data_IF_472484481661
#
_entry.id   IF_472484481661
#
_cell.length_a   1.000
_cell.length_b   1.000
_cell.length_c   1.000
_cell.angle_alpha   90.00
_cell.angle_beta   90.00
_cell.angle_gamma   90.00
#
_symmetry.space_group_name_H-M   'P 1'
#
loop_
_entity.id
_entity.type
_entity.pdbx_description
1 polymer ?
#
# COMPACT_ATOMS: atom_id res chain seq x y z
N UNK A 1 -24.37 -0.87 -8.63
CA UNK A 1 -23.37 -0.24 -7.57
C UNK A 1 -23.64 -1.08 -6.21
N UNK A 2 -22.72 -1.66 -6.27
CA UNK A 2 -22.40 -2.65 -4.47
C UNK A 2 -23.01 -1.92 -3.39
N UNK A 3 -24.12 -2.19 -2.47
CA UNK A 3 -24.53 -1.00 -1.75
C UNK A 3 -23.82 -1.76 -0.47
N UNK A 4 -23.12 -2.31 -0.29
CA UNK A 4 -22.11 -3.29 0.70
C UNK A 4 -21.88 -2.24 1.97
N UNK A 5 -22.91 -2.52 3.19
CA UNK A 5 -22.33 -2.20 4.63
C UNK A 5 -22.98 -0.80 5.02
N UNK A 6 -23.87 -0.37 4.72
CA UNK A 6 -24.46 0.62 5.73
C UNK A 6 -24.68 0.04 7.19
N UNK A 7 -23.26 0.60 8.14
CA UNK A 7 -23.46 -0.23 9.50
C UNK A 7 -24.62 1.02 9.90
N UNK A 8 -25.46 0.26 10.84
CA UNK A 8 -26.63 0.94 11.36
C UNK A 8 -26.06 2.11 12.28
N UNK A 9 -26.81 3.13 12.62
CA UNK A 9 -26.14 4.61 12.74
C UNK A 9 -26.29 4.44 14.38
N UNK A 10 -26.86 3.37 14.49
CA UNK A 10 -26.97 3.02 16.39
C UNK A 10 -26.78 1.53 16.67
N UNK A 11 -26.05 1.16 17.62
CA UNK A 11 -26.36 -0.18 18.28
C UNK A 11 -26.04 -0.36 19.96
N UNK A 12 -27.35 -0.41 20.16
CA UNK A 12 -27.89 -0.10 21.26
C UNK A 12 -27.84 1.15 22.16
N UNK A 13 -28.89 2.34 21.06
CA UNK A 13 -28.65 3.60 21.34
C UNK A 13 -27.46 4.21 21.63
N UNK A 14 -26.42 3.64 21.20
CA UNK A 14 -25.48 4.67 20.79
C UNK A 14 -24.93 4.48 19.44
N UNK A 15 -25.39 6.36 19.27
CA UNK A 15 -24.25 6.52 18.15
C UNK A 15 -23.13 6.56 17.56
N UNK A 16 -23.00 5.50 17.21
CA UNK A 16 -21.85 5.05 16.05
C UNK A 16 -20.85 6.37 15.61
N UNK A 17 -19.58 7.12 16.24
CA UNK A 17 -19.17 8.09 15.01
C UNK A 17 -18.62 7.40 13.81
N UNK A 18 -18.82 8.25 12.63
CA UNK A 18 -18.64 7.75 11.35
C UNK A 18 -16.79 7.79 10.84
N UNK A 19 -16.50 7.18 10.34
CA UNK A 19 -15.31 6.90 9.87
C UNK A 19 -15.06 8.02 9.71
N UNK A 20 -13.66 8.05 10.97
CA UNK A 20 -13.05 9.29 10.93
C UNK A 20 -11.37 9.29 10.23
N UNK A 21 -10.61 10.14 9.25
CA UNK A 21 -9.16 9.68 8.98
C UNK A 21 -8.56 10.56 9.82
N UNK A 22 -8.45 10.13 11.59
CA UNK A 22 -7.19 10.33 12.34
C UNK A 22 -5.89 10.26 12.14
N UNK A 23 -5.09 10.67 13.04
CA UNK A 23 -3.47 10.53 13.01
C UNK A 23 -3.76 9.09 13.30
N UNK A 24 -4.32 8.14 14.01
CA UNK A 24 -3.99 6.88 14.71
C UNK A 24 -3.85 6.18 13.09
N UNK A 25 -5.22 6.48 12.86
CA UNK A 25 -5.52 5.53 11.05
C UNK A 25 -4.59 5.88 9.88
N UNK A 26 -3.78 6.73 10.30
CA UNK A 26 -3.01 7.13 9.20
C UNK A 26 -1.57 6.62 9.54
N UNK A 27 -1.12 6.20 10.85
CA UNK A 27 -0.24 5.34 11.32
C UNK A 27 -0.38 3.62 11.04
N UNK A 28 -1.50 3.72 11.50
CA UNK A 28 -2.23 2.35 10.64
C UNK A 28 -2.04 2.03 9.50
N UNK A 29 -2.64 3.12 8.74
CA UNK A 29 -2.64 2.88 7.24
C UNK A 29 -0.70 3.08 6.71
N UNK A 30 -0.10 3.47 7.34
CA UNK A 30 1.64 3.43 6.68
C UNK A 30 2.04 2.10 6.97
N UNK A 31 2.13 1.85 8.29
CA UNK A 31 2.59 0.68 8.86
C UNK A 31 1.82 -0.21 8.70
N UNK A 32 0.68 -0.87 8.09
CA UNK A 32 0.64 -2.33 7.72
C UNK A 32 -0.41 -2.18 6.19
N UNK A 33 0.04 -0.94 5.57
CA UNK A 33 -0.15 -1.32 4.04
C UNK A 33 0.52 -0.16 3.59
N UNK A 34 1.11 0.74 3.54
CA UNK A 34 1.75 1.96 2.50
C UNK A 34 3.47 1.14 2.73
N UNK A 35 3.94 0.08 3.63
CA UNK A 35 5.42 0.07 4.31
C UNK A 35 5.58 -1.30 3.23
N UNK A 36 4.09 -1.91 3.90
CA UNK A 36 4.70 -3.44 3.15
C UNK A 36 4.55 -3.79 1.82
N UNK A 37 3.25 -2.76 1.00
CA UNK A 37 3.67 -2.27 -0.23
C UNK A 37 4.84 -2.26 -1.03
N UNK A 38 5.42 -0.86 -0.76
CA UNK A 38 6.45 -0.42 -0.86
C UNK A 38 7.68 -1.72 -0.75
N UNK A 39 8.04 -1.84 0.21
CA UNK A 39 8.97 -2.91 0.54
C UNK A 39 8.94 -4.17 -0.39
N UNK A 40 7.42 -4.96 -1.05
CA UNK A 40 7.39 -5.75 -2.00
C UNK A 40 7.46 -5.15 -3.21
N UNK A 41 7.52 -3.76 -3.21
CA UNK A 41 7.42 -3.59 -5.09
C UNK A 41 9.25 -3.43 -5.46
N UNK A 42 9.78 -2.95 -3.86
CA UNK A 42 10.90 -2.50 -3.91
C UNK A 42 12.03 -4.18 -4.25
N UNK A 43 11.29 -5.11 -3.41
CA UNK A 43 12.11 -6.48 -3.72
C UNK A 43 11.45 -6.68 -5.30
N UNK A 44 10.55 -6.44 -5.88
CA UNK A 44 10.33 -6.32 -7.11
C UNK A 44 11.88 -5.78 -8.16
N UNK A 45 11.36 -4.84 -7.93
CA UNK A 45 12.53 -3.59 -8.57
C UNK A 45 13.88 -4.05 -8.71
N UNK A 46 14.26 -4.32 -7.52
CA UNK A 46 15.44 -4.85 -7.45
C UNK A 46 15.88 -6.46 -8.34
N UNK A 47 14.82 -7.20 -8.11
CA UNK A 47 14.75 -8.64 -8.73
C UNK A 47 14.49 -8.23 -10.49
N UNK A 48 14.11 -7.46 -11.12
CA UNK A 48 13.98 -7.21 -11.78
C UNK A 48 15.20 -6.47 -12.62
N UNK A 49 15.85 -5.99 -11.82
CA UNK A 49 16.93 -4.95 -12.16
C UNK A 49 18.00 -6.24 -12.56
N UNK A 50 18.06 -7.23 -11.41
CA UNK A 50 19.22 -8.07 -11.40
C UNK A 50 18.91 -9.13 -12.51
N UNK A 51 17.79 -9.04 -12.74
CA UNK A 51 17.05 -10.28 -14.37
C UNK A 51 17.58 -9.23 -15.44
N UNK A 52 17.09 -8.06 -15.28
CA UNK A 52 17.27 -7.15 -16.78
C UNK A 52 19.28 -6.92 -17.19
N UNK A 53 20.26 -6.40 -15.87
CA UNK A 53 21.36 -6.35 -16.20
C UNK A 53 21.88 -7.72 -16.23
N UNK A 54 22.06 -8.95 -15.64
CA UNK A 54 22.69 -9.92 -15.31
C UNK A 54 22.68 -11.27 -16.60
N UNK A 55 21.18 -11.16 -16.87
CA UNK A 55 20.30 -12.11 -18.07
C UNK A 55 20.23 -11.43 -20.04
N UNK A 56 19.95 -10.51 -19.41
CA UNK A 56 19.60 -8.98 -21.03
C UNK A 56 20.45 -8.13 -21.26
N UNK A 57 21.63 -8.68 -20.62
CA UNK A 57 22.79 -7.31 -20.91
C UNK A 57 22.22 -6.00 -20.63
N UNK A 58 21.42 -5.03 -19.88
CA UNK A 58 20.54 -4.30 -20.10
C UNK A 58 21.78 -3.13 -19.28
N UNK A 59 22.13 -1.68 -19.43
CA UNK A 59 22.85 -1.08 -18.20
C UNK A 59 22.16 -1.02 -17.31
N UNK A 60 20.81 -0.83 -17.30
CA UNK A 60 20.46 0.10 -16.30
C UNK A 60 18.58 -0.39 -16.50
N UNK A 61 17.88 -0.20 -15.05
CA UNK A 61 16.74 -0.95 -15.11
C UNK A 61 15.52 -0.38 -13.54
N UNK A 62 14.25 0.18 -13.79
CA UNK A 62 13.57 0.37 -13.05
C UNK A 62 14.58 1.71 -12.07
N UNK A 63 13.85 1.55 -10.84
CA UNK A 63 14.23 3.03 -10.02
C UNK A 63 15.60 2.86 -10.39
N UNK A 64 16.93 2.05 -10.30
CA UNK A 64 18.41 2.34 -10.45
C UNK A 64 18.64 3.03 -12.01
N UNK A 65 17.85 3.04 -12.67
CA UNK A 65 17.64 3.90 -14.11
C UNK A 65 17.60 5.64 -13.41
N UNK A 66 17.60 6.23 -12.42
CA UNK A 66 17.32 7.20 -12.19
C UNK A 66 18.38 8.43 -11.98
N UNK A 67 19.47 7.60 -12.08
CA UNK A 67 21.22 7.78 -11.17
C UNK A 67 21.72 7.68 -12.80
#
# INVERSE_FOLDING_TARGET
MIGQFRKPPRIRGVIIPGRRFTLAALIYFVGFIALPLLAVALILDLLGWVIVTKVLEASCYGVMCLF
#
